data_IF_342195676643
#
_entry.id   IF_342195676643
#
_cell.length_a   1.000
_cell.length_b   1.000
_cell.length_c   1.000
_cell.angle_alpha   90.00
_cell.angle_beta   90.00
_cell.angle_gamma   90.00
#
_symmetry.space_group_name_H-M   'P 1'
#
loop_
_entity.id
_entity.type
_entity.pdbx_description
1 polymer ?
2 non-polymer ?
3 water ?
#
# COMPACT_ATOMS: atom_id res chain seq x y z
N UNK A 1 19.75 4.20 -16.24
CA UNK A 1 20.18 3.15 -15.29
C UNK A 1 19.47 3.34 -13.96
N UNK A 2 19.10 2.26 -13.33
CA UNK A 2 18.46 2.34 -12.02
C UNK A 2 19.53 2.63 -10.96
N UNK A 3 19.32 3.67 -10.16
CA UNK A 3 20.16 3.88 -8.98
C UNK A 3 19.43 3.68 -7.67
N UNK A 4 18.11 3.81 -7.67
CA UNK A 4 17.35 3.69 -6.46
C UNK A 4 17.45 4.88 -5.53
N UNK A 5 18.16 5.94 -5.92
CA UNK A 5 18.38 7.08 -5.03
C UNK A 5 17.43 8.23 -5.39
N UNK A 6 16.83 8.79 -4.34
CA UNK A 6 15.82 9.84 -4.46
C UNK A 6 16.08 10.95 -3.45
N UNK A 7 15.51 12.11 -3.72
CA UNK A 7 15.49 13.18 -2.76
C UNK A 7 14.19 13.15 -1.98
N UNK A 8 14.21 13.75 -0.81
CA UNK A 8 13.03 13.76 0.05
C UNK A 8 12.13 14.91 -0.39
N UNK A 9 10.94 14.58 -0.85
CA UNK A 9 9.93 15.56 -1.15
C UNK A 9 9.07 15.89 0.04
N UNK A 10 7.80 16.14 -0.24
CA UNK A 10 6.84 16.55 0.76
C UNK A 10 6.58 15.41 1.74
N UNK A 11 6.32 15.79 2.97
CA UNK A 11 6.12 14.88 4.10
C UNK A 11 4.73 15.11 4.72
N UNK A 12 4.00 14.04 5.05
CA UNK A 12 2.65 14.13 5.56
C UNK A 12 2.35 13.15 6.70
N UNK A 13 1.45 13.56 7.58
CA UNK A 13 0.96 12.73 8.67
C UNK A 13 -0.49 13.14 8.87
N UNK A 14 -1.40 12.18 8.76
CA UNK A 14 -2.83 12.50 8.75
C UNK A 14 -3.68 11.34 9.18
N UNK A 15 -4.90 11.69 9.61
CA UNK A 15 -5.92 10.71 9.85
C UNK A 15 -6.89 10.64 8.70
N UNK A 16 -7.08 9.43 8.21
CA UNK A 16 -8.00 9.15 7.13
C UNK A 16 -9.43 9.09 7.71
N UNK A 17 -10.40 9.79 7.10
CA UNK A 17 -11.77 9.72 7.60
C UNK A 17 -12.36 8.31 7.70
N UNK A 18 -13.15 8.11 8.75
CA UNK A 18 -13.94 6.89 8.92
C UNK A 18 -14.76 6.62 7.65
N UNK A 19 -14.74 5.36 7.24
CA UNK A 19 -15.50 4.92 6.09
C UNK A 19 -14.84 4.97 4.74
N UNK A 20 -13.65 5.57 4.67
CA UNK A 20 -12.92 5.55 3.40
C UNK A 20 -12.40 4.14 3.23
N UNK A 21 -12.12 3.79 1.98
CA UNK A 21 -11.40 2.55 1.71
C UNK A 21 -9.96 3.04 1.66
N UNK A 22 -9.13 2.45 2.53
CA UNK A 22 -7.77 2.98 2.70
C UNK A 22 -6.90 3.16 1.44
N UNK A 23 -6.82 2.13 0.59
CA UNK A 23 -5.99 2.21 -0.61
C UNK A 23 -6.50 3.30 -1.54
N UNK A 24 -7.83 3.35 -1.67
CA UNK A 24 -8.49 4.35 -2.50
C UNK A 24 -8.17 5.74 -2.02
N UNK A 25 -8.26 5.97 -0.71
CA UNK A 25 -8.00 7.30 -0.18
C UNK A 25 -6.55 7.70 -0.44
N UNK A 26 -5.61 6.79 -0.22
CA UNK A 26 -4.21 7.16 -0.36
C UNK A 26 -3.96 7.50 -1.84
N UNK A 27 -4.53 6.72 -2.77
CA UNK A 27 -4.43 7.02 -4.20
C UNK A 27 -4.99 8.40 -4.54
N UNK A 28 -6.19 8.69 -4.04
CA UNK A 28 -6.83 9.97 -4.32
C UNK A 28 -6.07 11.16 -3.70
N UNK A 29 -5.55 10.94 -2.50
CA UNK A 29 -4.67 11.91 -1.85
C UNK A 29 -3.47 12.23 -2.80
N UNK A 30 -2.78 11.20 -3.29
CA UNK A 30 -1.63 11.40 -4.13
C UNK A 30 -2.05 12.09 -5.43
N UNK A 31 -3.21 11.74 -5.99
CA UNK A 31 -3.66 12.44 -7.21
C UNK A 31 -3.84 13.92 -6.98
N UNK A 32 -4.47 14.26 -5.87
CA UNK A 32 -4.70 15.63 -5.51
C UNK A 32 -3.40 16.39 -5.32
N UNK A 33 -2.45 15.77 -4.62
CA UNK A 33 -1.19 16.44 -4.31
C UNK A 33 -0.18 16.40 -5.45
N UNK A 34 -0.46 15.65 -6.50
CA UNK A 34 0.52 15.44 -7.54
C UNK A 34 1.73 14.63 -7.07
N UNK A 35 1.48 13.62 -6.23
CA UNK A 35 2.52 12.72 -5.79
C UNK A 35 2.55 11.49 -6.68
N UNK A 36 3.73 11.15 -7.15
CA UNK A 36 3.92 9.99 -8.00
C UNK A 36 4.62 8.86 -7.27
N UNK A 37 5.60 9.20 -6.42
CA UNK A 37 6.38 8.21 -5.68
C UNK A 37 6.42 8.55 -4.20
N UNK A 38 6.19 7.56 -3.34
CA UNK A 38 6.22 7.78 -1.90
C UNK A 38 6.37 6.47 -1.16
N UNK A 39 6.60 6.62 0.13
CA UNK A 39 6.65 5.48 1.03
C UNK A 39 5.59 5.82 2.06
N UNK A 40 4.94 4.79 2.59
CA UNK A 40 3.89 4.93 3.58
C UNK A 40 4.08 4.00 4.76
N UNK A 41 3.54 4.44 5.88
CA UNK A 41 3.53 3.57 7.05
C UNK A 41 2.32 4.04 7.83
N UNK A 42 1.68 3.15 8.56
CA UNK A 42 0.61 3.58 9.43
C UNK A 42 0.03 2.50 10.31
N UNK A 43 -0.91 2.95 11.13
CA UNK A 43 -1.62 2.15 12.12
C UNK A 43 -3.07 2.60 12.19
N UNK A 44 -3.86 1.83 12.90
CA UNK A 44 -5.23 2.19 13.19
C UNK A 44 -6.08 0.96 13.38
N UNK A 45 -7.27 0.97 12.78
CA UNK A 45 -8.21 -0.15 12.76
C UNK A 45 -8.95 -0.17 11.43
N UNK A 46 -9.02 -1.34 10.82
CA UNK A 46 -9.82 -1.55 9.61
C UNK A 46 -10.99 -2.45 9.88
N UNK A 47 -12.06 -2.27 9.10
CA UNK A 47 -13.23 -3.14 9.16
C UNK A 47 -13.38 -3.96 7.89
N UNK A 48 -13.68 -5.25 8.06
CA UNK A 48 -13.77 -6.19 6.96
C UNK A 48 -12.61 -6.11 5.96
N UNK A 49 -11.36 -6.12 6.45
CA UNK A 49 -10.22 -6.05 5.53
C UNK A 49 -10.12 -7.32 4.69
N UNK A 50 -9.70 -7.14 3.45
CA UNK A 50 -9.37 -8.26 2.58
C UNK A 50 -7.87 -8.27 2.39
N UNK A 51 -7.26 -9.44 2.61
CA UNK A 51 -5.81 -9.60 2.44
C UNK A 51 -5.55 -10.61 1.33
N UNK A 52 -4.36 -10.55 0.78
CA UNK A 52 -3.94 -11.41 -0.31
C UNK A 52 -2.63 -12.12 -0.08
N UNK A 53 -2.57 -13.37 -0.54
CA UNK A 53 -1.36 -14.20 -0.58
C UNK A 53 -1.16 -14.57 -2.05
N UNK A 54 -0.02 -14.21 -2.63
CA UNK A 54 0.16 -14.43 -4.07
C UNK A 54 0.42 -15.90 -4.36
N UNK A 55 -0.27 -16.41 -5.39
CA UNK A 55 -0.10 -17.77 -5.87
C UNK A 55 0.67 -17.73 -7.17
N UNK A 56 1.95 -18.05 -7.08
CA UNK A 56 2.89 -17.87 -8.18
C UNK A 56 2.49 -18.71 -9.38
N UNK A 57 2.04 -19.94 -9.13
CA UNK A 57 1.65 -20.82 -10.22
C UNK A 57 0.42 -20.30 -10.97
N UNK A 58 -0.51 -19.66 -10.27
CA UNK A 58 -1.72 -19.09 -10.86
C UNK A 58 -1.56 -17.64 -11.32
N UNK A 59 -0.44 -17.00 -10.96
CA UNK A 59 -0.22 -15.59 -11.29
C UNK A 59 -1.35 -14.67 -10.82
N UNK A 60 -1.88 -14.94 -9.62
CA UNK A 60 -2.90 -14.09 -9.02
C UNK A 60 -2.89 -14.26 -7.51
N UNK A 61 -3.56 -13.33 -6.83
CA UNK A 61 -3.66 -13.40 -5.38
C UNK A 61 -4.82 -14.19 -4.97
N UNK A 62 -4.58 -14.94 -3.89
CA UNK A 62 -5.65 -15.67 -3.15
C UNK A 62 -6.12 -14.58 -2.20
N UNK A 63 -7.41 -14.32 -2.23
CA UNK A 63 -7.98 -13.24 -1.44
C UNK A 63 -8.71 -13.87 -0.25
N UNK A 64 -8.34 -13.43 0.95
CA UNK A 64 -8.94 -13.88 2.19
C UNK A 64 -9.75 -12.72 2.79
N UNK A 65 -11.08 -12.81 2.76
CA UNK A 65 -11.92 -11.73 3.30
C UNK A 65 -12.16 -11.87 4.79
N UNK A 66 -11.63 -10.97 5.58
CA UNK A 66 -11.85 -11.00 7.01
C UNK A 66 -13.11 -10.22 7.33
N UNK A 67 -13.65 -10.44 8.53
CA UNK A 67 -14.86 -9.78 8.98
C UNK A 67 -14.68 -9.10 10.33
N UNK A 68 -15.31 -7.94 10.45
CA UNK A 68 -15.31 -7.17 11.67
C UNK A 68 -14.07 -6.30 11.79
N UNK A 69 -13.88 -5.75 12.98
CA UNK A 69 -12.79 -4.84 13.25
C UNK A 69 -11.50 -5.59 13.57
N UNK A 70 -10.43 -5.18 12.91
CA UNK A 70 -9.10 -5.65 13.19
C UNK A 70 -8.21 -4.47 13.49
N UNK A 71 -7.38 -4.59 14.52
CA UNK A 71 -6.35 -3.58 14.78
C UNK A 71 -5.34 -3.60 13.61
N UNK A 72 -5.09 -2.44 13.04
CA UNK A 72 -4.12 -2.28 11.96
C UNK A 72 -2.77 -2.08 12.64
N UNK A 73 -2.06 -3.19 12.84
CA UNK A 73 -0.83 -3.20 13.61
C UNK A 73 0.31 -2.61 12.79
N UNK A 74 0.33 -2.93 11.51
CA UNK A 74 1.29 -2.32 10.61
C UNK A 74 0.70 -2.21 9.24
N UNK A 75 1.06 -1.00 8.61
CA UNK A 75 0.81 -0.86 7.23
C UNK A 75 2.14 -0.36 6.78
N UNK A 76 2.69 -0.99 5.74
CA UNK A 76 3.97 -0.57 5.19
C UNK A 76 3.76 -0.70 3.72
N UNK A 77 4.18 0.29 2.96
CA UNK A 77 4.06 0.17 1.54
C UNK A 77 4.61 1.35 0.78
N UNK A 78 4.16 1.48 -0.46
CA UNK A 78 4.70 2.52 -1.31
C UNK A 78 3.67 2.96 -2.35
N UNK A 79 3.94 4.12 -2.94
CA UNK A 79 3.19 4.69 -4.05
C UNK A 79 4.17 4.84 -5.21
N UNK A 80 3.74 4.43 -6.40
CA UNK A 80 4.57 4.56 -7.59
C UNK A 80 3.69 4.57 -8.81
N UNK A 81 4.20 5.11 -9.89
CA UNK A 81 3.46 5.16 -11.14
C UNK A 81 3.15 3.77 -11.69
N UNK A 82 1.90 3.56 -12.09
CA UNK A 82 1.50 2.36 -12.82
C UNK A 82 0.45 2.80 -13.84
N UNK A 83 0.73 2.50 -15.10
CA UNK A 83 -0.15 2.88 -16.20
C UNK A 83 -0.57 4.37 -16.12
N UNK A 84 0.35 5.24 -15.75
CA UNK A 84 0.12 6.68 -15.82
C UNK A 84 -0.46 7.34 -14.58
N UNK A 85 -0.73 6.54 -13.55
CA UNK A 85 -1.40 7.03 -12.36
C UNK A 85 -0.67 6.55 -11.10
N UNK A 86 -0.74 7.32 -10.02
CA UNK A 86 -0.17 6.81 -8.78
C UNK A 86 -0.90 5.55 -8.35
N UNK A 87 -0.14 4.56 -7.90
CA UNK A 87 -0.62 3.24 -7.55
C UNK A 87 -0.06 2.84 -6.17
N UNK A 88 -0.95 2.40 -5.30
CA UNK A 88 -0.63 2.12 -3.90
C UNK A 88 -0.47 0.61 -3.70
N UNK A 89 0.68 0.21 -3.16
CA UNK A 89 0.96 -1.19 -2.85
C UNK A 89 1.34 -1.26 -1.40
N UNK A 90 0.58 -2.00 -0.61
CA UNK A 90 0.88 -2.13 0.81
C UNK A 90 0.57 -3.50 1.37
N UNK A 91 1.24 -3.84 2.46
CA UNK A 91 1.00 -5.08 3.21
C UNK A 91 0.60 -4.68 4.61
N UNK A 92 -0.26 -5.52 5.20
CA UNK A 92 -0.77 -5.20 6.55
C UNK A 92 -0.68 -6.39 7.47
N UNK A 93 -0.57 -6.07 8.77
CA UNK A 93 -0.66 -7.06 9.83
C UNK A 93 -1.85 -6.53 10.64
N UNK A 94 -2.76 -7.47 10.92
CA UNK A 94 -4.03 -7.18 11.54
C UNK A 94 -4.28 -8.02 12.78
N UNK A 95 -4.67 -7.35 13.86
CA UNK A 95 -4.92 -8.01 15.12
C UNK A 95 -6.37 -8.23 15.42
N UNK A 96 -6.69 -9.45 15.84
CA UNK A 96 -8.06 -9.78 16.20
C UNK A 96 -8.28 -9.58 17.69
N UNK A 97 -9.52 -9.84 18.11
CA UNK A 97 -9.93 -9.54 19.47
C UNK A 97 -9.22 -10.33 20.56
N UNK A 98 -8.55 -11.41 20.17
CA UNK A 98 -7.71 -12.17 21.07
C UNK A 98 -6.24 -11.85 20.92
N UNK A 99 -5.91 -10.89 20.06
CA UNK A 99 -4.53 -10.49 19.84
C UNK A 99 -3.75 -11.40 18.90
N UNK A 100 -4.44 -12.29 18.18
CA UNK A 100 -3.78 -13.07 17.14
C UNK A 100 -3.71 -12.28 15.85
N UNK A 101 -2.62 -12.46 15.11
CA UNK A 101 -2.32 -11.60 13.95
C UNK A 101 -2.47 -12.37 12.64
N UNK A 102 -3.20 -11.74 11.73
CA UNK A 102 -3.38 -12.14 10.36
C UNK A 102 -2.72 -11.11 9.47
N UNK A 103 -2.46 -11.46 8.22
CA UNK A 103 -1.91 -10.47 7.34
C UNK A 103 -1.51 -10.96 5.99
N UNK A 104 -1.07 -10.00 5.18
CA UNK A 104 -0.64 -10.28 3.83
C UNK A 104 -0.66 -8.99 3.04
N UNK A 105 -0.75 -9.09 1.72
CA UNK A 105 -0.95 -7.94 0.87
C UNK A 105 -2.32 -7.34 1.17
N UNK A 106 -2.44 -6.01 1.24
CA UNK A 106 -3.74 -5.39 1.46
C UNK A 106 -4.47 -5.27 0.13
N UNK A 107 -5.59 -5.96 0.02
CA UNK A 107 -6.45 -5.91 -1.16
C UNK A 107 -7.44 -4.77 -1.04
N UNK A 108 -8.09 -4.65 0.12
CA UNK A 108 -8.93 -3.49 0.44
C UNK A 108 -9.24 -3.46 1.92
N UNK A 109 -9.62 -2.29 2.44
CA UNK A 109 -9.98 -2.25 3.84
C UNK A 109 -10.68 -0.94 4.16
N UNK A 110 -11.81 -1.09 4.84
CA UNK A 110 -12.58 0.08 5.24
C UNK A 110 -11.94 0.67 6.49
N UNK A 111 -11.68 1.96 6.47
CA UNK A 111 -11.08 2.62 7.63
C UNK A 111 -12.01 2.96 8.78
N UNK A 112 -11.54 2.51 9.98
CA UNK A 112 -12.29 3.05 11.13
C UNK A 112 -11.46 4.24 11.54
N UNK A 113 -10.21 3.92 11.89
CA UNK A 113 -9.19 4.96 12.21
C UNK A 113 -7.98 4.52 11.40
N UNK A 114 -7.29 5.49 10.77
CA UNK A 114 -6.03 5.16 10.06
C UNK A 114 -5.18 6.42 10.17
N UNK A 115 -4.00 6.26 10.77
CA UNK A 115 -3.07 7.33 11.01
C UNK A 115 -1.89 6.97 10.13
N UNK A 116 -1.83 7.68 9.02
CA UNK A 116 -0.85 7.41 7.97
C UNK A 116 0.25 8.48 7.84
N UNK A 117 1.47 7.97 7.65
CA UNK A 117 2.66 8.75 7.39
C UNK A 117 3.02 8.50 5.93
N UNK A 118 3.27 9.58 5.20
CA UNK A 118 3.57 9.48 3.77
C UNK A 118 4.73 10.39 3.43
N UNK A 119 5.77 9.84 2.81
CA UNK A 119 6.97 10.59 2.45
C UNK A 119 7.15 10.49 0.95
N UNK A 120 6.99 11.63 0.29
CA UNK A 120 7.19 11.70 -1.15
C UNK A 120 8.67 11.60 -1.46
N UNK A 121 9.00 10.93 -2.56
CA UNK A 121 10.37 10.81 -3.07
C UNK A 121 10.43 11.37 -4.49
N UNK A 122 11.52 12.11 -4.78
CA UNK A 122 11.69 12.80 -6.05
C UNK A 122 12.96 12.29 -6.71
N UNK A 123 12.88 12.02 -7.99
CA UNK A 123 14.05 11.56 -8.71
C UNK A 123 13.70 10.83 -9.97
N UNK A 124 14.50 9.83 -10.24
CA UNK A 124 14.39 9.04 -11.43
C UNK A 124 13.10 8.26 -11.46
N UNK A 125 12.76 7.78 -12.64
CA UNK A 125 11.56 7.00 -12.82
C UNK A 125 11.67 5.73 -12.01
N UNK A 126 10.50 5.33 -11.51
CA UNK A 126 10.36 4.11 -10.73
C UNK A 126 8.91 3.67 -10.97
N UNK A 127 8.73 2.89 -12.02
CA UNK A 127 7.39 2.55 -12.50
C UNK A 127 7.08 1.06 -12.47
N UNK A 128 5.85 0.72 -12.06
CA UNK A 128 5.41 -0.67 -12.06
C UNK A 128 4.98 -1.07 -13.46
N UNK A 129 5.62 -2.09 -13.99
CA UNK A 129 5.28 -2.62 -15.31
C UNK A 129 5.07 -4.10 -15.22
N UNK A 130 4.29 -4.66 -16.14
CA UNK A 130 4.07 -6.11 -16.13
C UNK A 130 5.33 -6.95 -16.18
N UNK A 131 5.26 -8.12 -15.54
CA UNK A 131 6.38 -9.06 -15.54
C UNK A 131 5.81 -10.47 -15.77
N UNK A 132 6.71 -11.38 -16.04
CA UNK A 132 6.37 -12.77 -16.29
C UNK A 132 5.68 -13.38 -15.07
N UNK A 133 5.97 -12.84 -13.89
CA UNK A 133 5.34 -13.36 -12.67
C UNK A 133 3.85 -13.04 -12.55
N UNK A 134 3.33 -12.11 -13.35
CA UNK A 134 1.99 -11.63 -13.21
C UNK A 134 1.89 -10.55 -12.14
N UNK A 135 3.04 -10.02 -11.72
CA UNK A 135 3.09 -8.88 -10.81
C UNK A 135 3.59 -7.67 -11.56
N UNK A 136 3.06 -6.49 -11.22
CA UNK A 136 3.55 -5.24 -11.81
C UNK A 136 4.66 -4.74 -10.90
N UNK A 137 5.88 -4.75 -11.43
CA UNK A 137 7.05 -4.39 -10.61
C UNK A 137 7.94 -3.34 -11.23
N UNK A 138 8.74 -2.68 -10.40
CA UNK A 138 9.76 -1.75 -10.85
C UNK A 138 10.93 -2.52 -11.48
N UNK A 139 11.77 -1.78 -12.20
CA UNK A 139 13.01 -2.38 -12.72
C UNK A 139 13.88 -2.56 -11.49
N UNK A 140 14.45 -3.75 -11.35
CA UNK A 140 15.26 -4.07 -10.18
C UNK A 140 16.55 -3.28 -10.14
N UNK A 141 17.11 -3.22 -8.93
CA UNK A 141 18.40 -2.57 -8.70
C UNK A 141 19.43 -3.70 -8.60
N UNK A 142 20.17 -3.91 -9.69
CA UNK A 142 21.13 -5.01 -9.73
C UNK A 142 22.47 -4.43 -9.31
N UNK A 143 23.08 -4.99 -8.26
CA UNK A 143 24.39 -4.52 -7.78
C UNK A 143 25.52 -4.94 -8.72
X LIG B 1 3.83 -11.10 -4.03
X LIG B 1 3.83 -12.29 -3.29
X LIG B 1 3.85 -9.88 -3.11
X LIG B 1 2.57 -9.56 -2.57
X LIG B 1 4.34 -8.72 -3.98
X LIG B 1 4.84 -7.66 -3.20
#
# INVERSE_FOLDING_TARGET
>A
MVTGMFSLGRTYLFRVPEGEELLTYIKNFCKKEGIETAIINGIGTLKNPKIGYFLEEKKEYKVIPLKGSYELISLIGNVSLKDGEPFVHAHVSLGNEEGIVFGGHLVEGEVFVAEIFLQELKGEKIERKPTKYGLALWEELKL
>B hetero
1 GOL C1 O1 C2 O2 C3 O3
#
